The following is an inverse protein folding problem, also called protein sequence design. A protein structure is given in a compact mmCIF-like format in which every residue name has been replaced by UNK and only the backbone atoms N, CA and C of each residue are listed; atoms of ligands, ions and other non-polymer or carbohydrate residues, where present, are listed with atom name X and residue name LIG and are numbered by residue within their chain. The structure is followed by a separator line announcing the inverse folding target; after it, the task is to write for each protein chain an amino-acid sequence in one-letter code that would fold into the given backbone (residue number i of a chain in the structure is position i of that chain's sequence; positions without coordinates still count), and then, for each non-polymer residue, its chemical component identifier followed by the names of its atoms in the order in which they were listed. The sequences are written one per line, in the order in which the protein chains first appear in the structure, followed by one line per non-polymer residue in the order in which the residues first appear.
data_IF_915747867095
#
_entry.id   IF_915747867095
#
_cell.length_a   1.000
_cell.length_b   1.000
_cell.length_c   1.000
_cell.angle_alpha   90.00
_cell.angle_beta   90.00
_cell.angle_gamma   90.00
#
_symmetry.space_group_name_H-M   'P 1'
#
loop_
_entity.id
_entity.type
_entity.pdbx_description
1 polymer ?
#
# COMPACT_ATOMS: atom_id res chain seq x y z
N UNK A 1 10.33 -26.43 -4.69
CA UNK A 1 9.34 -25.94 -3.33
C UNK A 1 9.89 -26.18 -2.10
N UNK A 2 9.66 -25.21 -1.30
CA UNK A 2 10.07 -25.55 0.03
C UNK A 2 8.96 -24.17 1.09
N UNK A 3 8.56 -25.09 2.04
CA UNK A 3 7.69 -24.54 2.89
C UNK A 3 8.25 -23.37 4.01
N UNK A 4 7.23 -22.65 4.48
CA UNK A 4 7.31 -21.49 5.20
C UNK A 4 7.19 -22.26 6.77
N UNK A 5 8.19 -21.09 8.01
CA UNK A 5 8.28 -21.30 9.14
C UNK A 5 6.82 -20.66 10.15
N UNK A 6 5.73 -21.45 10.32
CA UNK A 6 4.90 -20.92 10.87
C UNK A 6 4.75 -20.41 11.98
N UNK A 7 5.62 -20.98 12.88
CA UNK A 7 6.14 -20.51 14.28
C UNK A 7 5.99 -18.46 14.38
N UNK A 8 6.26 -18.04 13.66
CA UNK A 8 6.13 -16.59 13.70
C UNK A 8 5.35 -16.23 13.12
N UNK A 9 3.65 -16.75 13.16
CA UNK A 9 2.54 -16.53 13.07
C UNK A 9 1.52 -16.83 14.31
N UNK A 10 1.88 -16.87 15.39
CA UNK A 10 1.40 -18.06 16.49
C UNK A 10 0.21 -16.98 17.35
N UNK A 11 0.05 -15.65 17.61
CA UNK A 11 -0.94 -15.25 18.39
C UNK A 11 -2.27 -14.38 17.72
N UNK A 12 -2.50 -14.18 16.78
CA UNK A 12 -3.47 -13.60 16.69
C UNK A 12 -4.04 -13.45 15.26
N UNK A 13 -3.68 -14.23 14.21
CA UNK A 13 -4.97 -14.21 12.73
C UNK A 13 -5.71 -15.14 12.65
N UNK A 14 -6.83 -14.81 12.81
CA UNK A 14 -8.13 -15.60 12.57
C UNK A 14 -8.64 -15.04 11.45
N UNK A 15 -8.86 -15.84 10.35
CA UNK A 15 -9.49 -16.12 9.19
C UNK A 15 -9.12 -15.47 7.71
N UNK A 16 -9.15 -16.50 7.01
CA UNK A 16 -9.13 -16.47 5.52
C UNK A 16 -9.12 -15.27 4.36
N UNK A 17 -9.44 -14.24 5.38
CA UNK A 17 -9.56 -12.66 5.29
C UNK A 17 -8.37 -12.19 5.64
N UNK A 18 -7.30 -11.54 4.83
CA UNK A 18 -6.31 -10.66 4.97
C UNK A 18 -6.90 -9.47 6.21
N UNK A 19 -6.34 -9.71 7.70
CA UNK A 19 -6.65 -8.55 8.77
C UNK A 19 -6.54 -7.48 8.89
N UNK A 20 -7.53 -6.57 8.32
CA UNK A 20 -7.31 -5.09 8.05
C UNK A 20 -6.44 -4.42 9.18
N UNK A 21 -5.63 -3.72 9.18
CA UNK A 21 -4.80 -2.93 10.42
C UNK A 21 -5.61 -2.17 11.05
N UNK A 22 -7.16 -1.51 10.88
CA UNK A 22 -7.62 -1.25 11.10
C UNK A 22 -9.52 -1.71 11.55
N UNK A 23 -9.63 -1.41 12.98
CA UNK A 23 -10.50 -2.07 13.38
C UNK A 23 -11.62 -1.32 12.80
N UNK A 24 -12.68 -2.53 12.14
CA UNK A 24 -14.07 -2.32 11.18
C UNK A 24 -13.90 -2.65 10.17
N UNK A 25 -12.70 -2.88 9.45
CA UNK A 25 -12.62 -2.75 8.25
C UNK A 25 -12.07 -4.15 7.58
N UNK A 26 -12.35 -4.72 6.59
CA UNK A 26 -11.95 -5.91 5.69
C UNK A 26 -11.16 -5.38 4.76
N UNK A 27 -10.47 -6.23 3.93
CA UNK A 27 -9.50 -6.12 2.19
C UNK A 27 -10.37 -6.84 1.99
N UNK A 28 -11.27 -6.55 0.75
CA UNK A 28 -11.73 -6.92 -0.68
C UNK A 28 -11.36 -7.12 -2.17
N UNK A 29 -10.22 -5.72 -1.80
CA UNK A 29 -9.66 -5.56 -3.24
C UNK A 29 -8.01 -5.49 -2.79
N UNK A 30 -7.32 -5.42 -3.93
CA UNK A 30 -5.67 -5.39 -3.52
C UNK A 30 -4.73 -6.25 -4.34
N UNK A 31 -3.69 -6.09 -3.96
CA UNK A 31 -2.72 -6.98 -5.11
C UNK A 31 -1.43 -6.68 -5.11
N UNK A 32 -0.51 -7.36 -5.99
CA UNK A 32 0.99 -6.95 -5.58
C UNK A 32 1.43 -5.74 -6.65
N UNK A 33 1.75 -5.06 -6.92
CA UNK A 33 2.63 -3.82 -8.21
C UNK A 33 4.36 -3.62 -7.97
N UNK A 34 4.47 -4.17 -8.90
CA UNK A 34 5.85 -3.76 -9.36
C UNK A 34 5.91 -2.55 -10.65
N UNK A 35 6.59 -1.64 -9.91
CA UNK A 35 7.51 -0.50 -11.32
C UNK A 35 8.54 -0.60 -11.40
N UNK A 36 9.12 -1.46 -12.38
CA UNK A 36 10.61 -1.84 -12.39
C UNK A 36 11.58 -0.54 -12.59
N UNK A 37 10.85 0.85 -13.25
CA UNK A 37 11.74 1.66 -13.29
C UNK A 37 11.78 2.50 -12.57
N UNK A 38 12.98 3.92 -12.39
CA UNK A 38 13.30 4.87 -10.97
C UNK A 38 11.59 6.02 -11.62
N UNK A 39 11.62 6.96 -10.59
CA UNK A 39 10.89 7.83 -11.12
C UNK A 39 9.21 8.04 -11.44
N UNK A 40 9.12 6.33 -11.34
CA UNK A 40 7.60 5.77 -11.78
C UNK A 40 6.76 6.82 -10.45
N UNK A 41 5.54 7.42 -11.01
CA UNK A 41 4.54 8.05 -10.34
C UNK A 41 3.36 6.79 -10.68
N UNK A 42 2.74 6.41 -9.23
CA UNK A 42 1.55 5.33 -9.15
C UNK A 42 0.61 6.40 -9.51
N UNK A 43 -0.25 5.70 -10.40
CA UNK A 43 -1.84 6.02 -11.01
C UNK A 43 -1.68 6.85 -12.14
N UNK A 44 -1.70 6.45 -13.15
CA UNK A 44 -1.09 6.99 -14.84
C UNK A 44 -2.24 8.03 -15.29
N UNK A 45 -3.18 8.66 -14.29
CA UNK A 45 -4.15 9.46 -14.52
C UNK A 45 -3.91 11.05 -14.16
N UNK A 46 -4.37 11.97 -15.03
CA UNK A 46 -4.05 12.76 -15.03
C UNK A 46 -4.68 13.75 -13.57
N UNK A 47 -4.26 14.48 -12.67
CA UNK A 47 -4.81 15.35 -11.62
C UNK A 47 -4.76 13.90 -10.21
N UNK A 48 -6.52 14.15 -9.19
CA UNK A 48 -6.57 13.77 -8.30
C UNK A 48 -7.05 12.52 -8.59
N UNK A 49 -6.32 11.26 -7.75
CA UNK A 49 -6.70 9.94 -6.88
C UNK A 49 -7.13 9.92 -5.99
N UNK A 50 -7.96 9.53 -5.75
CA UNK A 50 -9.20 9.34 -4.36
C UNK A 50 -9.79 8.28 -4.48
N UNK A 51 -10.67 7.64 -3.48
CA UNK A 51 -11.12 6.54 -2.84
C UNK A 51 -12.14 7.19 -1.62
N UNK A 52 -13.19 6.07 -1.95
CA UNK A 52 -14.47 6.66 -1.05
C UNK A 52 -14.18 5.26 0.50
N UNK A 53 -13.28 4.41 0.64
CA UNK A 53 -12.36 3.80 1.39
C UNK A 53 -11.12 4.22 2.03
N UNK A 54 -10.16 3.89 2.99
CA UNK A 54 -9.19 4.06 3.13
C UNK A 54 -8.13 2.82 1.89
N UNK A 55 -7.35 3.82 1.63
CA UNK A 55 -6.16 2.57 1.09
C UNK A 55 -5.02 2.57 1.68
N UNK A 56 -4.26 1.34 1.71
CA UNK A 56 -3.54 1.17 2.80
C UNK A 56 -2.45 0.66 1.63
N UNK A 57 -1.09 0.97 1.30
CA UNK A 57 0.32 0.44 0.58
C UNK A 57 1.28 0.00 2.23
N UNK A 58 1.64 -1.18 1.71
CA UNK A 58 2.76 -2.39 2.51
C UNK A 58 3.71 -2.54 1.36
N UNK A 59 5.19 -1.88 1.95
CA UNK A 59 6.56 -0.80 1.02
C UNK A 59 6.91 -2.39 1.07
N UNK A 60 7.41 -2.96 0.23
CA UNK A 60 8.13 -4.57 0.06
C UNK A 60 9.38 -4.15 -0.69
N UNK A 61 9.56 -2.98 -1.00
CA UNK A 61 10.85 -3.10 -1.85
C UNK A 61 10.70 -1.36 -2.63
N UNK A 62 12.17 -0.33 -2.21
CA UNK A 62 12.14 0.54 -2.64
C UNK A 62 12.21 1.48 -1.95
N UNK A 63 12.39 2.69 -2.41
CA UNK A 63 11.80 4.12 -1.57
C UNK A 63 11.41 5.46 -2.56
N UNK A 64 10.78 6.48 -2.00
CA UNK A 64 10.26 7.26 -2.55
C UNK A 64 9.96 8.61 -1.96
N UNK A 65 8.54 9.02 -2.44
CA UNK A 65 7.94 10.52 -2.19
C UNK A 65 6.55 10.00 -2.13
N UNK A 66 5.86 10.75 -0.85
CA UNK A 66 4.22 10.52 -1.61
C UNK A 66 4.07 12.40 -1.63
N UNK A 67 3.13 12.05 -2.95
CA UNK A 67 2.75 13.20 -3.28
C UNK A 67 1.14 13.49 -2.96
N UNK A 68 0.96 14.48 -2.79
CA UNK A 68 -0.79 14.98 -2.43
C UNK A 68 -1.00 16.25 -2.69
N UNK A 69 -2.09 16.15 -3.61
CA UNK A 69 -2.44 17.38 -4.42
C UNK A 69 -0.97 18.17 -5.16
N UNK A 70 -0.58 17.38 -5.78
CA UNK A 70 0.51 17.65 -6.61
C UNK A 70 1.82 18.11 -6.06
N UNK A 71 1.90 18.46 -4.88
CA UNK A 71 2.86 18.56 -3.69
C UNK A 71 3.49 17.15 -3.37
N UNK A 72 5.43 17.40 -3.19
CA UNK A 72 5.31 15.95 -2.06
C UNK A 72 5.68 16.20 -0.69
N UNK A 73 4.88 15.94 -0.37
CA UNK A 73 5.08 15.66 1.19
C UNK A 73 5.63 15.35 2.43
N UNK A 74 5.51 13.91 1.61
CA UNK A 74 6.74 13.14 2.77
C UNK A 74 7.42 12.01 1.89
N UNK A 75 7.90 11.15 2.62
CA UNK A 75 8.82 9.82 2.28
C UNK A 75 8.07 8.13 2.81
N UNK A 76 8.85 7.56 1.91
CA UNK A 76 8.50 6.30 2.31
C UNK A 76 9.49 5.55 1.81
N UNK A 77 10.21 3.90 2.75
CA UNK A 77 10.65 3.16 2.43
C UNK A 77 10.02 2.07 2.28
N UNK A 78 10.75 0.76 2.05
CA UNK A 78 10.74 -0.46 2.06
C UNK A 78 10.29 -1.28 4.00
N UNK A 79 9.18 -1.89 4.26
CA UNK A 79 9.18 -1.93 5.31
C UNK A 79 8.11 -0.98 6.01
N UNK A 80 7.70 0.11 5.35
CA UNK A 80 6.83 0.85 6.03
C UNK A 80 5.17 0.74 5.57
N UNK A 81 4.38 0.98 5.86
CA UNK A 81 2.97 0.77 5.62
C UNK A 81 2.18 2.19 5.40
N UNK A 82 1.64 2.55 4.63
CA UNK A 82 0.80 3.67 4.83
C UNK A 82 0.08 3.77 4.15
N UNK A 83 -1.45 4.58 5.01
CA UNK A 83 -2.65 4.51 4.71
C UNK A 83 -2.89 6.12 4.56
N UNK A 84 -3.99 5.96 3.77
CA UNK A 84 -4.73 6.93 2.95
C UNK A 84 -5.76 6.80 3.34
N UNK A 85 -6.96 8.16 4.22
CA UNK A 85 -8.16 7.82 4.59
C UNK A 85 -8.88 8.62 3.10
N UNK A 86 -10.68 8.49 3.52
CA UNK A 86 -11.28 8.26 2.43
C UNK A 86 -10.99 9.84 2.05
N UNK A 87 -11.17 10.40 0.41
CA UNK A 87 -10.91 11.37 -0.23
C UNK A 87 -9.71 12.37 -0.41
N UNK A 88 -8.59 11.32 0.53
CA UNK A 88 -7.34 12.18 0.31
C UNK A 88 -6.69 11.69 -1.23
N UNK A 89 -5.96 12.67 -1.69
CA UNK A 89 -5.36 12.57 -2.94
C UNK A 89 -4.21 11.68 -2.72
N UNK A 90 -3.14 10.78 -3.35
CA UNK A 90 -2.46 10.04 -2.89
C UNK A 90 -1.37 9.23 -4.20
N UNK A 91 -0.45 9.57 -4.27
CA UNK A 91 0.30 8.86 -5.51
C UNK A 91 1.62 8.91 -4.85
N UNK A 92 2.73 7.55 -5.27
CA UNK A 92 3.72 7.34 -4.92
C UNK A 92 4.43 7.15 -5.72
N UNK A 93 5.54 8.15 -5.98
CA UNK A 93 6.39 8.43 -6.95
C UNK A 93 8.02 8.12 -6.21
N UNK A 94 8.41 6.92 -6.94
CA UNK A 94 9.73 5.94 -6.88
C UNK A 94 10.80 6.71 -6.56
N UNK A 95 12.28 6.77 -5.76
CA UNK A 95 13.64 7.31 -5.89
C UNK A 95 14.61 6.35 -5.93
N UNK A 96 15.17 6.85 -6.25
CA UNK A 96 16.91 5.76 -6.44
C UNK A 96 16.36 4.83 -7.87
N UNK A 97 17.11 3.53 -7.71
CA UNK A 97 17.55 2.36 -8.46
C UNK A 97 16.79 1.71 -8.59
N UNK A 98 16.12 1.32 -7.30
CA UNK A 98 15.52 -0.47 -7.45
C UNK A 98 14.09 -0.28 -7.37
N UNK A 99 13.48 -0.85 -7.79
CA UNK A 99 12.16 -1.09 -8.53
C UNK A 99 11.64 -1.18 -7.20
N UNK A 100 9.85 0.05 -6.93
CA UNK A 100 9.21 0.03 -6.37
C UNK A 100 8.40 -1.25 -6.60
N UNK A 101 8.08 -1.58 -5.05
CA UNK A 101 7.29 -3.08 -5.34
C UNK A 101 6.38 -2.66 -3.63
N UNK A 102 5.03 -3.04 -3.61
CA UNK A 102 4.25 -2.39 -2.76
C UNK A 102 3.02 -3.58 -2.75
N UNK A 103 2.62 -4.09 -1.70
CA UNK A 103 0.57 -4.73 -1.86
C UNK A 103 0.18 -3.42 -1.67
N UNK A 104 -1.15 -3.36 -2.37
CA UNK A 104 -2.22 -2.10 -2.48
C UNK A 104 -3.02 -2.79 -1.55
N UNK A 105 -4.03 -2.27 -0.62
CA UNK A 105 -5.75 -2.68 -0.30
C UNK A 105 -6.18 -1.84 -0.10
N UNK A 106 -7.82 -2.11 -0.33
CA UNK A 106 -8.28 -1.37 -0.09
C UNK A 106 -9.35 -2.05 0.85
N UNK A 107 -9.74 -1.26 2.17
CA UNK A 107 -10.17 -0.85 3.54
C UNK A 107 -11.76 -0.65 3.66
N UNK A 108 -12.58 -1.92 3.41
CA UNK A 108 -14.04 -1.38 3.17
C UNK A 108 -14.47 -2.04 4.41
N UNK A 109 -15.67 -1.14 4.68
CA UNK A 109 -16.36 -1.23 6.11
C UNK A 109 -16.91 -2.76 6.32
N UNK A 110 -16.73 -3.31 7.59
CA UNK A 110 -17.44 -4.59 7.77
C UNK A 110 -19.30 -4.76 8.00
N UNK A 111 -19.85 -5.09 7.18
CA UNK A 111 -21.17 -5.24 6.92
C UNK A 111 -21.59 -5.97 8.35
#
# INVERSE_FOLDING_TARGET
MRKLNIAEFQEHHRGPTFTSVLPGHVVQRGGFRVYPEPNFRTHDEPGRHVHTVPEIFVIVQGSGVIETDGAEVDRFRAGEALLFEPGEDHHLISRGDQPLVFVWMHLEPVS
#
